data_IF_648619028695
#
_entry.id   IF_648619028695
#
_cell.length_a   1.000
_cell.length_b   1.000
_cell.length_c   1.000
_cell.angle_alpha   90.00
_cell.angle_beta   90.00
_cell.angle_gamma   90.00
#
_symmetry.space_group_name_H-M   'P 1'
#
loop_
_entity.id
_entity.type
_entity.pdbx_description
1 polymer ?
#
# COMPACT_ATOMS: atom_id res chain seq x y z
N UNK A 1 -17.38 25.01 -15.95
CA UNK A 1 -16.75 23.57 -16.53
C UNK A 1 -17.07 22.30 -15.84
N UNK A 2 -17.96 21.66 -16.32
CA UNK A 2 -18.43 20.00 -15.65
C UNK A 2 -17.06 19.18 -16.14
N UNK A 3 -16.03 18.83 -15.49
CA UNK A 3 -15.14 17.66 -15.16
C UNK A 3 -16.06 16.65 -15.28
N UNK A 4 -16.08 16.14 -16.53
CA UNK A 4 -16.69 14.56 -16.46
C UNK A 4 -15.59 13.83 -15.96
N UNK A 5 -15.81 13.13 -14.64
CA UNK A 5 -14.63 12.75 -13.82
C UNK A 5 -15.50 11.14 -14.51
N UNK A 6 -14.22 10.67 -14.60
CA UNK A 6 -13.98 9.01 -15.45
C UNK A 6 -13.13 8.57 -14.05
N UNK A 7 -13.65 6.93 -13.61
CA UNK A 7 -13.12 6.66 -12.98
C UNK A 7 -11.91 5.69 -13.11
N UNK A 8 -10.95 5.46 -13.12
CA UNK A 8 -9.62 4.45 -13.22
C UNK A 8 -10.14 3.02 -13.21
N UNK A 9 -9.53 2.39 -14.76
CA UNK A 9 -10.18 1.00 -14.51
C UNK A 9 -9.29 -0.02 -13.78
N UNK A 10 -10.14 -0.61 -12.79
CA UNK A 10 -9.79 -1.66 -11.97
C UNK A 10 -8.67 -2.45 -11.85
N UNK A 11 -8.06 -2.73 -13.05
CA UNK A 11 -6.80 -3.22 -13.40
C UNK A 11 -5.63 -2.47 -13.30
N UNK A 12 -5.28 -0.85 -13.43
CA UNK A 12 -4.57 -0.23 -13.03
C UNK A 12 -4.77 0.17 -11.27
N UNK A 13 -5.66 -0.16 -10.89
CA UNK A 13 -5.17 0.18 -9.19
C UNK A 13 -5.38 -1.07 -8.53
N UNK A 14 -5.85 -1.98 -9.34
CA UNK A 14 -5.18 -3.60 -8.64
C UNK A 14 -3.92 -3.49 -8.55
N UNK A 15 -2.68 -3.31 -10.13
CA UNK A 15 -1.71 -3.34 -10.14
C UNK A 15 -0.67 -2.47 -8.96
N UNK A 16 -1.90 -1.02 -9.22
CA UNK A 16 -0.99 -0.21 -8.11
C UNK A 16 -1.00 -0.56 -6.96
N UNK A 17 -2.01 -1.67 -6.48
CA UNK A 17 -2.50 -1.82 -5.01
C UNK A 17 -0.99 -2.98 -4.94
N UNK A 18 -0.98 -4.03 -5.41
CA UNK A 18 0.17 -5.12 -5.61
C UNK A 18 1.15 -4.12 -5.60
N UNK A 19 1.53 -3.60 -6.80
CA UNK A 19 3.02 -2.80 -6.31
C UNK A 19 3.13 -2.16 -4.61
N UNK A 20 2.33 -1.42 -4.25
CA UNK A 20 2.32 -0.73 -3.46
C UNK A 20 2.32 -1.92 -2.07
N UNK A 21 1.71 -3.03 -1.79
CA UNK A 21 1.64 -4.30 -0.93
C UNK A 21 2.89 -4.64 -0.70
N UNK A 22 4.09 -4.64 -1.80
CA UNK A 22 5.18 -5.08 -1.06
C UNK A 22 5.89 -4.92 -0.01
N UNK A 23 6.27 -3.19 -0.34
CA UNK A 23 6.24 -2.72 1.37
C UNK A 23 6.04 -3.05 2.58
N UNK A 24 4.63 -3.39 2.72
CA UNK A 24 4.05 -3.59 3.85
C UNK A 24 3.93 -5.33 4.18
N UNK A 25 4.05 -5.71 2.88
CA UNK A 25 4.42 -7.16 3.31
C UNK A 25 5.86 -7.59 3.19
N UNK A 26 7.06 -6.98 3.22
CA UNK A 26 8.40 -7.12 3.61
C UNK A 26 8.45 -6.75 5.26
N UNK A 27 7.46 -5.43 5.63
CA UNK A 27 7.39 -5.22 6.70
C UNK A 27 6.86 -6.20 7.83
N UNK A 28 5.58 -6.88 7.29
CA UNK A 28 5.02 -7.73 8.11
C UNK A 28 5.67 -9.26 8.22
N UNK A 29 6.65 -9.80 7.20
CA UNK A 29 7.61 -10.62 7.31
C UNK A 29 8.30 -10.55 8.57
N UNK A 30 8.93 -9.17 8.42
CA UNK A 30 10.49 -9.15 9.56
C UNK A 30 8.77 -8.91 11.02
N UNK A 31 8.35 -8.19 11.02
CA UNK A 31 7.28 -8.63 12.26
C UNK A 31 7.46 -9.80 12.67
N UNK A 32 6.63 -10.62 11.92
CA UNK A 32 6.11 -12.10 12.50
C UNK A 32 6.87 -13.09 12.53
N UNK A 33 8.13 -12.81 11.99
CA UNK A 33 9.44 -13.14 11.86
C UNK A 33 10.42 -13.31 13.48
N UNK A 34 10.08 -11.82 13.80
CA UNK A 34 10.49 -11.58 15.14
C UNK A 34 9.92 -12.46 16.00
N UNK A 35 8.59 -12.00 16.05
CA UNK A 35 7.59 -12.66 16.70
C UNK A 35 7.11 -14.20 17.01
N UNK A 36 7.87 -14.98 15.90
CA UNK A 36 7.65 -16.43 15.72
C UNK A 36 8.57 -17.18 16.44
N UNK A 37 10.02 -16.21 17.35
CA UNK A 37 10.73 -16.26 18.29
C UNK A 37 10.51 -16.49 19.24
N UNK A 38 9.23 -15.88 19.31
CA UNK A 38 8.91 -16.33 20.80
C UNK A 38 7.30 -17.55 21.24
N UNK A 39 7.19 -17.98 20.51
CA UNK A 39 6.41 -19.03 20.26
C UNK A 39 7.54 -20.37 20.51
N UNK A 40 6.28 -21.32 21.20
CA UNK A 40 7.05 -22.57 21.11
C UNK A 40 6.92 -23.46 19.94
N UNK A 41 5.78 -23.08 19.02
CA UNK A 41 5.68 -23.41 17.72
C UNK A 41 6.86 -22.88 16.72
N UNK A 42 7.57 -23.11 16.23
CA UNK A 42 8.34 -22.94 15.30
C UNK A 42 7.50 -23.45 13.60
N UNK A 43 6.92 -22.58 12.95
CA UNK A 43 6.48 -22.84 11.67
C UNK A 43 7.84 -22.92 10.96
N UNK A 44 7.65 -23.49 9.39
CA UNK A 44 8.79 -23.44 8.50
C UNK A 44 8.80 -21.86 8.01
N UNK A 45 9.74 -21.67 7.65
CA UNK A 45 9.85 -19.83 7.00
C UNK A 45 9.01 -19.93 6.14
N UNK A 46 9.17 -21.18 5.18
CA UNK A 46 8.17 -21.40 3.88
C UNK A 46 6.94 -20.98 4.16
N UNK A 47 6.06 -21.71 5.42
CA UNK A 47 4.79 -21.63 5.42
C UNK A 47 4.66 -20.11 6.05
N UNK A 48 5.38 -19.61 6.88
CA UNK A 48 5.48 -17.96 7.15
C UNK A 48 5.42 -17.12 5.95
N UNK A 49 6.32 -17.68 5.34
CA UNK A 49 6.50 -16.87 4.20
C UNK A 49 5.56 -16.38 2.79
N UNK A 50 4.46 -17.72 3.09
CA UNK A 50 3.52 -18.06 1.64
C UNK A 50 2.69 -17.77 2.49
N UNK A 51 2.41 -17.41 4.02
CA UNK A 51 0.91 -17.23 4.73
C UNK A 51 1.11 -15.79 4.51
N UNK A 52 1.94 -15.00 4.62
CA UNK A 52 2.53 -13.51 4.54
C UNK A 52 2.16 -12.92 3.07
N UNK A 53 2.80 -13.77 2.09
CA UNK A 53 2.66 -13.33 0.60
C UNK A 53 1.08 -13.73 0.11
N UNK A 54 0.46 -14.51 0.39
CA UNK A 54 -0.92 -14.74 0.02
C UNK A 54 -1.56 -13.96 1.06
N UNK A 55 -1.73 -13.53 2.29
CA UNK A 55 -2.46 -12.66 2.73
C UNK A 55 -2.19 -11.11 2.17
N UNK A 56 -1.20 -10.69 2.18
CA UNK A 56 -1.56 -9.68 0.90
C UNK A 56 -1.91 -9.29 -0.38
N UNK A 57 -1.63 -10.59 -0.82
CA UNK A 57 -2.38 -10.63 -2.33
C UNK A 57 -4.13 -10.80 -1.88
N UNK A 58 -4.61 -10.89 -1.08
CA UNK A 58 -6.16 -11.44 -0.98
C UNK A 58 -6.42 -9.90 -0.14
N UNK A 59 -5.45 -9.14 0.90
CA UNK A 59 -5.40 -7.58 1.11
C UNK A 59 -5.95 -6.72 -0.11
N UNK A 60 -4.44 -6.86 -0.55
CA UNK A 60 -5.13 -5.18 -1.49
C UNK A 60 -5.96 -6.12 -3.13
N UNK A 61 -6.02 -7.29 -2.97
CA UNK A 61 -7.30 -7.43 -3.87
C UNK A 61 -8.61 -6.62 -3.31
N UNK A 62 -9.02 -7.22 -2.04
CA UNK A 62 -10.27 -7.03 -1.94
C UNK A 62 -10.13 -4.99 -1.75
N UNK A 63 -8.86 -5.00 -1.23
CA UNK A 63 -8.71 -2.83 -0.45
C UNK A 63 -8.76 -2.74 -2.35
N UNK A 64 -8.22 -3.07 -3.45
CA UNK A 64 -8.67 -2.25 -4.43
C UNK A 64 -9.99 -2.42 -5.01
N UNK A 65 -11.18 -3.62 -4.85
CA UNK A 65 -12.46 -3.71 -5.17
C UNK A 65 -12.89 -2.80 -4.15
N UNK A 66 -12.55 -2.48 -3.32
CA UNK A 66 -13.29 -1.62 -1.63
C UNK A 66 -13.16 -0.22 -2.28
N UNK A 67 -11.52 1.03 -2.63
CA UNK A 67 -11.54 1.93 -3.10
C UNK A 67 -12.32 2.09 -4.52
N UNK A 68 -11.92 1.09 -5.47
CA UNK A 68 -12.90 1.16 -6.85
C UNK A 68 -14.21 1.54 -6.39
N UNK A 69 -14.52 1.05 -5.31
CA UNK A 69 -16.29 1.43 -5.14
C UNK A 69 -16.47 2.56 -4.10
N UNK A 70 -15.45 2.72 -3.74
CA UNK A 70 -15.43 4.16 -2.89
C UNK A 70 -15.06 5.10 -3.89
N UNK A 71 -14.23 5.20 -4.99
CA UNK A 71 -13.93 6.27 -5.55
C UNK A 71 -14.99 6.42 -6.48
N UNK A 72 -16.28 5.39 -6.90
CA UNK A 72 -16.86 5.77 -7.61
C UNK A 72 -17.94 6.76 -6.95
N UNK A 73 -18.14 5.99 -5.58
CA UNK A 73 -19.41 6.52 -5.14
C UNK A 73 -19.37 7.78 -4.78
N UNK A 74 -18.01 8.44 -4.48
CA UNK A 74 -17.47 9.81 -4.28
C UNK A 74 -16.99 10.86 -5.30
N UNK A 75 -17.40 10.32 -6.84
CA UNK A 75 -16.56 11.13 -7.97
C UNK A 75 -15.20 11.40 -8.10
N UNK A 76 -14.84 10.99 -7.12
CA UNK A 76 -13.22 11.16 -6.28
C UNK A 76 -11.97 10.27 -6.37
N UNK A 77 -10.99 10.00 -6.92
CA UNK A 77 -10.18 8.83 -6.99
C UNK A 77 -9.43 8.23 -5.75
N UNK A 78 -9.13 9.90 -5.01
CA UNK A 78 -8.62 9.49 -4.02
C UNK A 78 -9.49 10.12 -2.61
N UNK A 79 -10.82 9.78 -2.26
CA UNK A 79 -11.84 10.52 -1.23
C UNK A 79 -11.21 10.94 -0.25
N UNK A 80 -9.96 10.23 0.73
CA UNK A 80 -9.70 10.56 1.85
C UNK A 80 -10.28 9.89 2.73
N UNK A 81 -9.90 9.95 4.16
CA UNK A 81 -10.89 9.69 5.27
C UNK A 81 -10.69 8.47 5.84
N UNK A 82 -11.37 8.26 7.14
CA UNK A 82 -11.05 6.69 7.49
C UNK A 82 -11.23 5.64 7.27
N UNK A 83 -12.61 6.21 6.33
CA UNK A 83 -13.46 4.62 6.11
C UNK A 83 -12.62 3.35 5.05
N UNK A 84 -11.78 3.71 4.28
CA UNK A 84 -11.00 2.71 3.62
C UNK A 84 -10.29 2.53 4.85
N UNK A 85 -9.46 3.08 5.04
CA UNK A 85 -8.34 2.87 6.10
C UNK A 85 -9.02 1.41 7.10
N UNK A 86 -10.19 1.74 8.04
CA UNK A 86 -10.62 0.74 8.53
C UNK A 86 -11.39 -0.38 7.70
N UNK A 87 -11.62 -0.38 6.94
CA UNK A 87 -12.20 -1.56 5.81
C UNK A 87 -10.67 -2.55 5.25
N UNK A 88 -9.41 -1.47 5.28
CA UNK A 88 -8.40 -1.79 4.56
C UNK A 88 -7.64 -2.94 6.04
N UNK A 89 -7.61 -2.50 7.13
CA UNK A 89 -7.24 -2.96 8.41
C UNK A 89 -7.65 -4.23 9.41
N UNK A 90 -9.61 -4.24 8.50
CA UNK A 90 -10.38 -5.33 8.35
C UNK A 90 -10.37 -6.08 7.79
N UNK A 91 -9.96 -5.92 6.43
CA UNK A 91 -9.42 -7.03 5.55
C UNK A 91 -8.01 -7.45 5.62
N UNK A 92 -7.14 -7.27 5.98
CA UNK A 92 -5.98 -7.33 6.38
C UNK A 92 -5.57 -8.23 7.32
N UNK A 93 -6.21 -7.83 8.67
CA UNK A 93 -6.40 -8.37 9.94
C UNK A 93 -7.14 -9.76 10.29
N UNK A 94 -8.19 -9.88 8.66
CA UNK A 94 -9.61 -11.03 8.91
C UNK A 94 -8.03 -11.80 7.70
N UNK A 95 -7.82 -11.52 6.96
CA UNK A 95 -7.31 -12.78 5.94
C UNK A 95 -5.73 -12.86 6.34
N UNK A 96 -5.16 -12.57 7.22
CA UNK A 96 -3.90 -13.11 7.69
C UNK A 96 -4.03 -14.08 8.55
N UNK A 97 -5.62 -13.52 9.96
CA UNK A 97 -5.75 -14.59 10.27
C UNK A 97 -6.07 -16.02 9.96
N UNK A 98 -7.42 -15.61 9.19
CA UNK A 98 -7.79 -16.95 8.19
C UNK A 98 -7.11 -17.75 7.73
N UNK A 99 -6.10 -17.06 6.83
CA UNK A 99 -4.97 -18.10 6.23
C UNK A 99 -3.47 -18.67 6.91
N UNK A 100 -3.42 -17.78 8.19
CA UNK A 100 -2.17 -18.72 8.97
C UNK A 100 -2.91 -19.73 10.02
N UNK A 101 -4.38 -19.38 10.03
CA UNK A 101 -5.19 -20.49 10.86
C UNK A 101 -5.08 -21.51 10.27
N UNK A 102 -5.71 -21.70 8.88
CA UNK A 102 -6.21 -22.18 7.79
C UNK A 102 -4.90 -23.50 7.59
N UNK A 103 -3.42 -22.80 7.75
CA UNK A 103 -2.20 -23.43 7.51
C UNK A 103 -1.70 -24.21 8.85
N UNK A 104 -1.48 -23.37 9.82
CA UNK A 104 -1.08 -23.85 10.99
C UNK A 104 -1.96 -24.81 12.16
N UNK A 105 -3.22 -24.73 11.72
CA UNK A 105 -4.20 -24.82 13.09
C UNK A 105 -4.08 -24.37 14.26
N UNK A 106 -3.34 -23.15 14.62
CA UNK A 106 -2.84 -22.61 15.96
C UNK A 106 -3.36 -20.74 16.10
N UNK A 107 -4.22 -20.58 16.50
CA UNK A 107 -4.83 -19.19 17.05
C UNK A 107 -3.40 -18.53 17.86
N UNK A 108 -2.92 -19.16 18.29
CA UNK A 108 -1.90 -18.26 18.86
C UNK A 108 -0.78 -17.33 17.89
N UNK A 109 -0.47 -18.74 16.39
CA UNK A 109 0.55 -18.26 15.12
C UNK A 109 -0.35 -17.52 14.50
N UNK A 110 -1.80 -17.28 14.69
CA UNK A 110 -2.76 -16.76 13.06
C UNK A 110 -2.49 -15.48 14.07
N UNK A 111 -2.91 -15.15 15.22
CA UNK A 111 -3.07 -13.89 15.86
C UNK A 111 -1.91 -13.17 15.76
N UNK A 112 -1.01 -14.11 15.56
CA UNK A 112 0.36 -12.92 15.53
C UNK A 112 1.08 -12.50 14.14
N UNK A 113 0.36 -13.32 13.47
CA UNK A 113 1.17 -12.92 12.08
C UNK A 113 -0.52 -11.68 12.03
N UNK A 114 -1.34 -11.70 11.88
CA UNK A 114 -2.60 -11.04 11.80
C UNK A 114 -2.27 -9.63 12.30
N UNK A 115 -1.60 -9.86 13.88
CA UNK A 115 -1.41 -8.38 14.53
C UNK A 115 0.18 -7.71 13.98
N UNK A 116 1.24 -9.03 13.59
CA UNK A 116 2.00 -8.40 12.62
C UNK A 116 1.72 -7.65 11.52
N UNK A 117 0.54 -8.04 10.73
CA UNK A 117 0.05 -7.32 9.38
C UNK A 117 -0.89 -6.19 10.01
N UNK A 118 -1.21 -6.63 10.92
CA UNK A 118 -2.35 -4.78 11.44
C UNK A 118 -1.15 -4.09 11.49
N UNK A 119 -0.27 -4.15 12.30
CA UNK A 119 0.84 -3.33 12.73
C UNK A 119 1.93 -2.71 11.55
N UNK A 120 1.83 -3.25 10.60
CA UNK A 120 2.25 -3.35 9.42
C UNK A 120 1.54 -2.23 8.30
N UNK A 121 0.10 -2.35 8.37
CA UNK A 121 -0.86 -1.44 7.57
C UNK A 121 -1.06 -0.23 8.60
N UNK A 122 -0.87 -0.11 9.60
CA UNK A 122 -1.03 1.23 10.73
C UNK A 122 0.25 2.04 10.37
N UNK A 123 1.28 1.16 10.65
CA UNK A 123 2.48 2.19 10.41
C UNK A 123 2.54 2.89 8.90
N UNK A 124 2.37 1.80 7.57
CA UNK A 124 2.04 2.68 5.98
C UNK A 124 1.10 3.49 6.58
N UNK A 125 -0.06 3.66 6.99
CA UNK A 125 -1.33 4.25 7.26
C UNK A 125 -0.64 5.96 7.74
N UNK A 126 0.35 5.79 8.62
CA UNK A 126 0.73 6.56 9.27
C UNK A 126 1.47 7.16 8.79
N UNK A 127 2.60 6.64 8.03
CA UNK A 127 3.46 7.32 7.13
C UNK A 127 2.97 7.92 6.11
N UNK A 128 1.82 7.49 5.46
CA UNK A 128 1.48 7.99 4.00
C UNK A 128 0.26 9.05 4.35
N UNK A 129 -0.01 9.52 5.95
CA UNK A 129 -0.95 10.12 5.76
C UNK A 129 -2.47 9.68 5.07
N UNK A 130 -2.59 8.31 5.07
CA UNK A 130 -3.99 8.16 4.86
C UNK A 130 -5.33 8.83 4.49
N UNK A 131 -5.33 9.73 5.61
CA UNK A 131 -6.58 10.18 6.21
C UNK A 131 -6.21 11.58 5.68
N UNK A 132 -5.79 12.08 5.19
CA UNK A 132 -5.58 13.13 4.16
C UNK A 132 -6.27 13.17 2.54
N UNK A 133 -7.38 14.00 2.61
CA UNK A 133 -8.03 13.71 1.32
C UNK A 133 -6.40 13.94 -0.28
N UNK A 134 -6.68 13.07 -0.67
CA UNK A 134 -5.57 12.83 -1.87
C UNK A 134 -5.73 13.86 -2.97
N UNK A 135 -4.55 14.51 -3.25
CA UNK A 135 -4.81 15.26 -4.59
C UNK A 135 -5.59 14.61 -5.92
N UNK A 136 -6.44 15.72 -6.87
CA UNK A 136 -6.94 15.39 -8.24
C UNK A 136 -6.19 14.97 -8.46
N UNK A 137 -6.19 13.94 -9.75
CA UNK A 137 -5.77 14.15 -11.42
C UNK A 137 -4.82 15.34 -11.71
N UNK A 138 -5.53 16.20 -11.53
CA UNK A 138 -4.66 17.58 -12.10
C UNK A 138 -4.12 17.95 -11.61
N UNK A 139 -4.06 18.00 -10.21
CA UNK A 139 -3.40 18.48 -9.09
C UNK A 139 -1.74 17.68 -9.19
N UNK A 140 -1.84 16.26 -9.26
CA UNK A 140 -0.85 15.29 -9.57
C UNK A 140 -0.11 15.46 -10.57
N UNK A 141 -1.00 15.89 -11.57
CA UNK A 141 -0.32 16.46 -13.26
C UNK A 141 0.28 17.57 -13.47
N UNK A 142 -0.21 18.57 -12.56
CA UNK A 142 0.48 19.85 -12.15
C UNK A 142 2.08 19.83 -11.74
N UNK A 143 1.66 19.27 -10.48
CA UNK A 143 2.95 18.78 -9.79
C UNK A 143 3.75 18.04 -10.48
N UNK A 144 3.77 17.25 -11.16
CA UNK A 144 4.82 16.48 -11.91
C UNK A 144 4.99 17.51 -12.81
N UNK A 145 4.42 17.99 -13.45
CA UNK A 145 4.91 19.02 -14.32
C UNK A 145 5.98 19.98 -13.95
N UNK A 146 5.78 20.33 -12.73
CA UNK A 146 6.30 20.99 -12.09
C UNK A 146 7.97 20.56 -11.59
N UNK A 147 8.12 19.14 -11.28
CA UNK A 147 9.14 18.52 -10.66
C UNK A 147 9.93 18.29 -11.87
N UNK A 148 9.23 17.84 -13.37
CA UNK A 148 10.00 17.90 -14.44
C UNK A 148 10.54 18.95 -14.95
N UNK A 149 10.28 19.99 -14.52
CA UNK A 149 10.55 21.66 -15.07
C UNK A 149 11.30 21.83 -14.16
N UNK A 150 11.30 21.68 -13.03
CA UNK A 150 12.42 22.11 -11.87
C UNK A 150 13.97 21.44 -12.27
N UNK A 151 13.39 19.88 -12.54
CA UNK A 151 14.63 18.34 -12.51
C UNK A 151 15.31 19.36 -14.05
N UNK A 152 14.84 19.58 -15.28
CA UNK A 152 15.56 19.99 -16.62
C UNK A 152 15.94 21.41 -16.08
N UNK A 153 15.41 22.27 -15.28
CA UNK A 153 16.15 23.87 -15.00
C UNK A 153 17.24 23.58 -14.50
N UNK A 154 17.29 22.50 -13.13
CA UNK A 154 18.67 22.05 -12.39
C UNK A 154 19.80 21.49 -12.97
N UNK A 155 19.45 20.47 -14.35
CA UNK A 155 20.50 19.83 -15.29
C UNK A 155 20.80 20.86 -15.94
N UNK A 156 20.23 22.50 -16.41
CA UNK A 156 20.56 23.34 -17.16
C UNK A 156 21.81 24.22 -16.87
N UNK A 157 21.32 24.75 -15.17
CA UNK A 157 22.12 25.56 -14.27
C UNK A 157 23.41 24.26 -13.82
N UNK A 158 23.38 22.78 -14.03
CA UNK A 158 24.28 22.21 -13.12
C UNK A 158 25.09 22.01 -14.87
N UNK A 159 24.99 22.30 -15.62
CA UNK A 159 25.37 22.41 -17.56
C UNK A 159 26.55 23.65 -17.54
N UNK A 160 26.30 24.11 -17.00
CA UNK A 160 27.21 25.39 -17.04
C UNK A 160 27.32 26.71 -18.42
N UNK A 161 27.75 28.07 -18.66
CA UNK A 161 28.21 27.99 -19.74
C UNK A 161 29.56 27.28 -20.42
N UNK A 162 30.05 26.83 -21.21
CA UNK A 162 30.63 26.32 -22.15
C UNK A 162 31.72 26.84 -21.71
N UNK A 163 33.10 27.28 -21.22
CA UNK A 163 34.14 27.48 -21.41
C UNK A 163 35.04 27.33 -22.37
N UNK A 164 34.39 27.72 -23.99
CA UNK A 164 35.11 27.93 -25.00
C UNK A 164 34.81 29.52 -25.65
N UNK A 165 35.38 30.79 -24.75
CA UNK A 165 35.40 31.95 -25.61
C UNK A 165 36.13 33.10 -25.28
N UNK A 166 37.61 32.50 -24.75
CA UNK A 166 38.81 33.18 -24.37
C UNK A 166 39.64 33.02 -25.05
#
# INVERSE_FOLDING_TARGET
>A
MTTTWEPVPLKYRWIGHLITGVVPSALTFALAAGGTRLLPYKPLDTDLQGTVTWGWLITESLSAVFDQRYAIKHQHDAPGGWAPIYCRLASCTAAHFALSYAVSSSARYASLVAASAGAAELTCACALKNWEKGMSREEVRDAWKKTVEMTKAMREESRGPNPTHQ
#
